data_IF_992041200193
#
_entry.id   IF_992041200193
#
_cell.length_a   1.000
_cell.length_b   1.000
_cell.length_c   1.000
_cell.angle_alpha   90.00
_cell.angle_beta   90.00
_cell.angle_gamma   90.00
#
_symmetry.space_group_name_H-M   'P 1'
#
loop_
_entity.id
_entity.type
_entity.pdbx_description
1 polymer ?
#
# COMPACT_ATOMS: atom_id res chain seq x y z
N UNK A 1 15.35 32.83 63.50
CA UNK A 1 16.15 31.75 62.73
C UNK A 1 16.06 30.56 61.91
N UNK A 2 15.32 29.68 63.45
CA UNK A 2 15.15 28.08 63.12
C UNK A 2 13.79 28.33 62.02
N UNK A 3 12.50 29.33 62.27
CA UNK A 3 11.31 29.15 61.88
C UNK A 3 11.64 29.27 60.01
N UNK A 4 12.42 30.70 59.62
CA UNK A 4 13.07 30.84 58.28
C UNK A 4 14.04 29.42 57.28
N UNK A 5 14.24 28.53 58.02
CA UNK A 5 14.50 27.18 57.36
C UNK A 5 13.65 26.78 56.83
N UNK A 6 12.46 26.08 57.74
CA UNK A 6 11.67 25.42 57.50
C UNK A 6 10.59 25.65 56.53
N UNK A 7 10.09 27.41 56.79
CA UNK A 7 9.78 27.77 55.80
C UNK A 7 10.34 27.15 54.24
N UNK A 8 11.35 27.90 53.63
CA UNK A 8 12.02 27.71 52.47
C UNK A 8 12.07 26.23 52.05
N UNK A 9 11.90 25.16 53.34
CA UNK A 9 11.83 24.11 52.98
C UNK A 9 10.57 23.58 52.58
N UNK A 10 9.59 23.73 52.67
CA UNK A 10 8.15 23.54 52.44
C UNK A 10 8.31 24.11 51.00
N UNK A 11 8.14 25.78 51.07
CA UNK A 11 8.26 25.89 49.56
C UNK A 11 8.91 25.12 48.04
N UNK A 12 10.02 24.62 48.94
CA UNK A 12 10.87 24.21 47.80
C UNK A 12 9.93 22.81 47.56
N UNK A 13 9.59 22.18 48.54
CA UNK A 13 9.00 21.10 48.06
C UNK A 13 7.62 21.04 47.36
N UNK A 14 7.08 22.12 47.60
CA UNK A 14 5.87 22.58 47.17
C UNK A 14 5.90 23.05 45.68
N UNK A 15 6.89 23.50 45.04
CA UNK A 15 7.35 23.78 44.20
C UNK A 15 8.34 22.63 42.86
N UNK A 16 8.81 21.65 44.02
CA UNK A 16 9.22 20.23 43.09
C UNK A 16 7.53 19.54 42.67
N UNK A 17 6.67 19.51 43.49
CA UNK A 17 5.77 19.17 43.58
C UNK A 17 4.87 19.23 42.34
N UNK A 18 4.47 20.51 42.22
CA UNK A 18 3.96 21.22 40.87
C UNK A 18 5.00 21.02 39.49
N UNK A 19 6.16 20.93 39.52
CA UNK A 19 6.94 20.69 38.86
C UNK A 19 6.77 19.25 37.93
N UNK A 20 6.73 18.55 38.94
CA UNK A 20 6.72 17.00 38.85
C UNK A 20 5.16 16.65 38.06
N UNK A 21 4.23 17.80 38.78
CA UNK A 21 2.80 17.18 37.78
C UNK A 21 2.55 17.55 36.77
N UNK A 22 3.28 18.89 36.44
CA UNK A 22 3.00 19.58 35.16
C UNK A 22 4.15 18.61 34.48
N UNK A 23 5.33 18.04 34.55
CA UNK A 23 6.18 17.33 33.76
C UNK A 23 5.29 15.48 33.25
N UNK A 24 4.55 15.12 34.38
CA UNK A 24 3.44 13.92 34.13
C UNK A 24 2.75 14.66 33.30
N UNK A 25 2.01 15.33 33.95
CA UNK A 25 1.18 15.84 32.97
C UNK A 25 1.38 16.35 31.05
N UNK A 26 2.59 16.71 30.88
CA UNK A 26 3.16 16.61 29.59
C UNK A 26 3.79 15.51 29.03
N UNK A 27 4.08 14.57 29.60
CA UNK A 27 4.09 13.27 29.15
C UNK A 27 3.05 12.47 28.64
N UNK A 28 1.68 12.35 29.74
CA UNK A 28 0.53 11.76 29.42
C UNK A 28 -0.03 12.76 28.15
N UNK A 29 0.41 14.28 27.89
CA UNK A 29 -0.21 14.60 26.36
C UNK A 29 0.51 13.97 25.37
N UNK A 30 2.02 13.75 25.34
CA UNK A 30 2.69 12.82 24.76
C UNK A 30 1.98 11.87 24.10
N UNK A 31 2.25 10.54 25.51
CA UNK A 31 1.35 9.90 25.14
C UNK A 31 0.24 9.70 24.40
N UNK A 32 -1.07 10.78 24.26
CA UNK A 32 -2.02 11.01 23.95
C UNK A 32 -2.20 11.30 22.65
N UNK A 33 -1.18 12.15 22.46
CA UNK A 33 -0.83 12.36 20.72
C UNK A 33 -0.10 11.25 20.10
N UNK A 34 0.89 10.79 20.48
CA UNK A 34 1.48 9.76 19.94
C UNK A 34 0.06 8.85 19.70
N UNK A 35 -0.86 8.02 20.40
CA UNK A 35 -1.74 7.04 20.47
C UNK A 35 -2.28 8.05 19.16
N UNK A 36 -2.69 9.34 18.84
CA UNK A 36 -3.83 10.09 18.24
C UNK A 36 -3.13 10.20 16.72
N UNK A 37 -2.20 9.91 16.63
CA UNK A 37 -1.27 10.04 15.34
C UNK A 37 -0.90 9.30 14.94
N UNK A 38 -0.74 7.67 15.85
CA UNK A 38 -0.93 6.20 15.38
C UNK A 38 -2.11 5.89 15.18
N UNK A 39 -3.20 6.22 15.72
CA UNK A 39 -4.52 5.85 15.11
C UNK A 39 -4.97 6.91 13.33
N UNK A 40 -4.11 7.69 13.57
CA UNK A 40 -4.32 8.54 12.00
C UNK A 40 -3.57 8.17 11.13
N UNK A 41 -2.52 7.30 11.27
CA UNK A 41 -1.36 6.25 10.26
C UNK A 41 -2.51 5.64 10.06
N UNK A 42 -2.85 5.53 8.47
CA UNK A 42 -4.22 4.54 7.81
C UNK A 42 -2.93 3.02 7.94
N UNK A 43 -4.27 2.02 8.75
CA UNK A 43 -3.37 0.72 8.54
C UNK A 43 -2.88 0.70 7.50
N UNK A 44 -1.95 -0.69 7.30
CA UNK A 44 -1.39 -1.32 6.67
C UNK A 44 -2.03 -2.01 5.19
N UNK A 45 -3.75 -2.44 6.09
CA UNK A 45 -4.77 -3.15 4.95
C UNK A 45 -5.33 -1.89 4.26
N UNK A 46 -5.25 -0.49 4.79
CA UNK A 46 -5.54 0.89 4.19
C UNK A 46 -4.83 0.77 3.06
N UNK A 47 -3.56 1.27 2.87
CA UNK A 47 -2.57 1.01 1.87
C UNK A 47 -2.99 0.06 1.11
N UNK A 48 -2.83 -1.33 1.66
CA UNK A 48 -3.26 -2.15 0.49
C UNK A 48 -4.27 -2.12 -0.69
N UNK A 49 -4.95 -1.60 0.23
CA UNK A 49 -6.61 -1.29 -0.46
C UNK A 49 -6.34 0.01 -1.34
N UNK A 50 -5.50 0.90 -0.90
CA UNK A 50 -5.33 2.11 -2.27
C UNK A 50 -4.43 1.97 -3.21
N UNK A 51 -3.48 0.70 -2.82
CA UNK A 51 -2.44 0.33 -3.81
C UNK A 51 -3.41 -0.27 -4.79
N UNK A 52 -4.97 -1.13 -4.09
CA UNK A 52 -5.60 -1.96 -5.45
C UNK A 52 -5.92 -0.97 -6.31
N UNK A 53 -6.63 0.48 -5.71
CA UNK A 53 -7.64 0.89 -6.23
C UNK A 53 -6.38 1.63 -7.51
N UNK A 54 -5.99 2.34 -6.44
CA UNK A 54 -4.64 3.09 -8.04
C UNK A 54 -4.77 2.41 -9.43
N UNK A 55 -4.01 1.00 -8.93
CA UNK A 55 -3.76 -0.30 -10.07
C UNK A 55 -4.57 -0.23 -10.96
N UNK A 56 -6.14 -0.84 -10.20
CA UNK A 56 -7.37 -0.33 -11.17
C UNK A 56 -7.43 0.32 -11.53
N UNK A 57 -7.39 2.09 -11.33
CA UNK A 57 -7.91 3.36 -11.78
C UNK A 57 -6.95 3.25 -12.99
N UNK A 58 -5.18 3.08 -12.94
CA UNK A 58 -4.30 3.04 -14.41
C UNK A 58 -3.89 1.93 -14.54
N UNK A 59 -5.22 0.83 -15.05
CA UNK A 59 -4.77 -0.26 -15.63
C UNK A 59 -4.13 0.23 -17.20
N UNK A 60 -4.24 0.84 -17.98
CA UNK A 60 -4.19 1.07 -18.89
C UNK A 60 -2.86 1.83 -19.37
N UNK A 61 -2.59 2.38 -18.29
CA UNK A 61 -1.33 3.36 -18.07
C UNK A 61 -0.05 2.28 -17.85
N UNK A 62 1.55 2.93 -17.85
CA UNK A 62 2.56 2.11 -17.94
C UNK A 62 2.54 2.55 -16.06
N UNK A 63 2.51 1.26 -15.44
CA UNK A 63 2.58 1.48 -13.87
C UNK A 63 3.69 0.81 -13.73
N UNK A 64 4.33 1.92 -12.39
CA UNK A 64 5.85 1.25 -11.81
C UNK A 64 5.54 1.46 -10.16
N UNK A 65 6.66 0.92 -9.61
CA UNK A 65 6.44 1.21 -8.14
C UNK A 65 6.55 2.09 -7.89
N UNK A 66 7.21 3.43 -8.20
CA UNK A 66 8.08 4.86 -8.10
C UNK A 66 6.64 5.47 -8.29
N UNK A 67 5.96 5.48 -9.25
CA UNK A 67 4.48 6.68 -9.45
C UNK A 67 3.37 6.11 -8.52
N UNK A 68 3.36 4.56 -7.90
CA UNK A 68 2.62 3.86 -7.29
C UNK A 68 3.01 4.46 -6.13
N UNK A 69 3.85 4.25 -5.38
CA UNK A 69 4.44 4.87 -4.37
C UNK A 69 4.22 6.28 -4.45
N UNK A 70 4.70 6.81 -5.37
CA UNK A 70 4.68 9.08 -4.88
C UNK A 70 2.98 8.88 -5.04
N UNK A 71 2.31 8.33 -5.60
CA UNK A 71 0.88 8.85 -5.47
C UNK A 71 -0.13 8.72 -4.37
N UNK A 72 0.58 7.55 -3.32
CA UNK A 72 -0.24 7.13 -1.90
C UNK A 72 0.98 8.29 -0.94
N UNK A 73 2.29 8.95 -1.39
CA UNK A 73 2.69 9.36 -0.64
C UNK A 73 3.93 8.66 0.32
N UNK A 74 4.17 7.56 0.07
CA UNK A 74 4.96 6.21 0.61
C UNK A 74 6.16 5.88 -0.02
N UNK A 75 7.22 5.60 0.59
CA UNK A 75 8.56 5.55 -0.27
C UNK A 75 8.08 3.97 -0.78
N UNK A 76 9.02 3.79 -2.46
CA UNK A 76 8.47 2.74 -3.19
C UNK A 76 9.09 0.93 -2.07
N UNK A 77 10.35 1.11 -1.25
CA UNK A 77 10.54 -0.31 -0.75
C UNK A 77 9.38 -0.25 0.52
N UNK A 78 8.87 0.68 0.80
CA UNK A 78 7.57 0.49 1.90
C UNK A 78 6.54 0.11 1.13
N UNK A 79 6.03 0.76 -0.09
CA UNK A 79 5.16 0.25 -0.84
C UNK A 79 5.13 -1.49 -0.89
N UNK A 80 6.47 -2.18 -1.45
CA UNK A 80 6.23 -3.35 -1.57
C UNK A 80 6.74 -4.53 -0.93
N UNK A 81 7.24 -4.10 0.88
CA UNK A 81 6.54 -4.59 1.81
C UNK A 81 5.48 -4.93 2.04
N UNK A 82 4.65 -4.04 2.46
CA UNK A 82 3.76 -3.81 2.91
C UNK A 82 2.69 -4.40 1.69
N UNK A 83 2.96 -4.43 0.87
CA UNK A 83 1.78 -5.36 -0.18
C UNK A 83 2.21 -6.67 -0.24
N UNK A 84 3.68 -6.92 -0.12
CA UNK A 84 3.65 -8.37 -0.22
C UNK A 84 3.42 -9.09 0.79
N UNK A 85 3.95 -8.63 2.33
CA UNK A 85 3.44 -8.48 3.23
C UNK A 85 1.65 -9.51 3.50
N UNK A 86 0.89 -8.46 3.11
CA UNK A 86 0.29 -8.71 3.72
C UNK A 86 -1.06 -9.54 2.50
N UNK A 87 -0.01 -9.37 0.73
CA UNK A 87 -0.87 -9.91 -0.24
C UNK A 87 -0.14 -11.52 -0.71
N UNK A 88 1.20 -11.48 0.41
CA UNK A 88 1.80 -12.97 -0.60
C UNK A 88 2.45 -12.83 -1.61
N UNK A 89 2.56 -11.57 -2.02
CA UNK A 89 2.73 -11.59 -3.95
C UNK A 89 3.37 -10.47 -3.93
N UNK A 90 4.39 -10.11 -4.79
CA UNK A 90 5.31 -8.99 -5.20
C UNK A 90 3.85 -8.45 -6.08
N UNK A 91 4.47 -6.87 -5.49
CA UNK A 91 3.09 -5.62 -6.45
C UNK A 91 3.30 -5.54 -7.75
N UNK A 92 4.77 -5.99 -8.66
CA UNK A 92 4.97 -5.75 -10.15
C UNK A 92 4.50 -6.98 -10.73
N UNK A 93 4.40 -8.41 -9.73
CA UNK A 93 3.99 -9.75 -9.90
C UNK A 93 2.05 -9.35 -10.48
N UNK A 94 1.68 -8.98 -9.30
CA UNK A 94 0.21 -8.73 -9.29
C UNK A 94 -0.41 -7.37 -10.19
N UNK A 95 0.29 -6.14 -10.65
CA UNK A 95 -0.06 -5.52 -11.39
C UNK A 95 0.16 -6.20 -12.68
N UNK A 96 1.19 -7.03 -13.22
CA UNK A 96 1.40 -7.82 -14.27
C UNK A 96 -0.21 -8.89 -15.00
N UNK A 97 -0.12 -9.55 -13.61
CA UNK A 97 -1.50 -10.71 -13.32
C UNK A 97 -2.54 -9.78 -13.62
N UNK A 98 -3.40 -8.52 -13.39
CA UNK A 98 -4.36 -7.89 -13.45
C UNK A 98 -4.21 -7.54 -15.01
N UNK A 99 -3.56 -6.94 -15.30
CA UNK A 99 -3.46 -6.06 -17.23
C UNK A 99 -3.48 -7.92 -17.91
N UNK A 100 -3.11 -8.68 -18.13
CA UNK A 100 -3.06 -10.02 -18.60
C UNK A 100 -4.19 -10.69 -18.26
N UNK A 101 -4.62 -10.83 -17.53
CA UNK A 101 -6.08 -11.27 -17.12
C UNK A 101 -7.46 -10.33 -18.03
N UNK A 102 -6.84 -9.12 -17.78
CA UNK A 102 -7.83 -8.05 -19.37
C UNK A 102 -7.56 -7.85 -20.34
N UNK A 103 -6.31 -8.04 -20.36
CA UNK A 103 -6.12 -8.21 -21.92
C UNK A 103 -6.73 -9.92 -22.51
N UNK A 104 -6.43 -10.48 -21.96
CA UNK A 104 -7.23 -11.85 -22.21
C UNK A 104 -8.71 -11.36 -22.31
N UNK A 105 -9.42 -11.23 -21.41
CA UNK A 105 -10.84 -10.95 -21.19
C UNK A 105 -11.16 -9.93 -22.48
N UNK A 106 -10.61 -8.91 -22.76
CA UNK A 106 -11.09 -8.40 -23.96
C UNK A 106 -11.18 -8.86 -25.54
N UNK A 107 -9.94 -9.77 -25.53
CA UNK A 107 -9.59 -9.97 -27.02
C UNK A 107 -10.86 -11.48 -26.53
N UNK A 108 -10.93 -11.85 -25.72
CA UNK A 108 -12.08 -13.09 -26.05
C UNK A 108 -13.46 -12.45 -26.31
N UNK A 109 -14.06 -11.67 -25.82
CA UNK A 109 -15.23 -10.22 -25.10
C UNK A 109 -15.49 -9.84 -27.01
N UNK A 110 -13.91 -9.31 -26.63
CA UNK A 110 -14.26 -8.52 -28.67
C UNK A 110 -13.70 -9.34 -29.61
N UNK A 111 -13.11 -10.47 -29.51
CA UNK A 111 -12.57 -11.10 -30.76
C UNK A 111 -11.58 -10.45 -31.53
N UNK A 112 -10.77 -9.07 -30.70
CA UNK A 112 -9.78 -8.54 -31.11
C UNK A 112 -8.27 -9.54 -30.64
N UNK A 113 -7.05 -9.32 -31.84
CA UNK A 113 -5.99 -9.66 -32.03
C UNK A 113 -4.99 -9.21 -30.92
N UNK A 114 -4.08 -9.84 -30.22
CA UNK A 114 -3.11 -9.87 -29.10
C UNK A 114 -2.60 -8.39 -28.95
N UNK A 115 -1.97 -8.39 -30.10
CA UNK A 115 -1.54 -6.67 -30.77
C UNK A 115 -2.04 -5.26 -29.98
N UNK A 116 -3.70 -5.48 -30.87
CA UNK A 116 -4.34 -4.63 -30.26
C UNK A 116 -4.89 -4.61 -28.83
N UNK A 117 -5.44 -5.65 -28.08
CA UNK A 117 -5.39 -6.02 -27.11
C UNK A 117 -3.85 -5.45 -25.71
N UNK A 118 -3.04 -5.78 -25.80
CA UNK A 118 -1.79 -5.31 -25.60
C UNK A 118 -1.35 -3.85 -25.24
N UNK A 119 -2.05 -3.43 -26.41
CA UNK A 119 -1.57 -1.28 -27.13
C UNK A 119 -2.31 -0.92 -25.91
N UNK A 120 -3.60 -1.42 -25.47
CA UNK A 120 -4.73 -0.68 -24.30
C UNK A 120 -4.22 -0.90 -23.33
N UNK A 121 -3.66 -2.12 -22.70
CA UNK A 121 -3.01 -1.81 -21.48
C UNK A 121 -1.79 -1.43 -21.45
N UNK A 122 -1.06 -0.45 -22.47
CA UNK A 122 -0.03 0.23 -22.47
C UNK A 122 1.62 -0.82 -22.91
N UNK A 123 1.36 -1.96 -23.50
CA UNK A 123 2.54 -2.60 -24.10
C UNK A 123 2.52 -2.32 -25.62
N UNK A 124 3.52 -2.20 -25.69
CA UNK A 124 3.88 -1.72 -27.22
C UNK A 124 4.10 -3.43 -27.63
N UNK A 125 4.71 -4.52 -27.12
CA UNK A 125 5.18 -5.46 -27.72
C UNK A 125 3.80 -6.71 -27.13
N UNK A 126 3.55 -7.28 -28.41
CA UNK A 126 2.61 -8.09 -27.61
C UNK A 126 3.35 -9.69 -27.70
N UNK A 127 4.57 -9.90 -28.39
CA UNK A 127 5.15 -11.01 -28.22
C UNK A 127 5.84 -11.10 -26.41
N UNK A 128 6.16 -10.09 -25.78
CA UNK A 128 6.51 -9.81 -24.63
C UNK A 128 5.58 -10.37 -23.53
N UNK A 129 4.11 -10.25 -24.16
CA UNK A 129 2.84 -10.50 -23.42
C UNK A 129 2.42 -11.69 -23.69
N UNK A 130 2.37 -12.45 -24.61
CA UNK A 130 2.29 -13.66 -24.84
C UNK A 130 3.41 -14.74 -24.11
N UNK A 131 4.75 -14.54 -24.06
CA UNK A 131 5.72 -14.98 -23.12
C UNK A 131 5.33 -14.47 -21.38
N UNK A 132 4.86 -13.42 -21.22
CA UNK A 132 4.79 -13.33 -19.72
C UNK A 132 3.26 -13.76 -19.21
N UNK A 133 2.59 -13.99 -20.46
CA UNK A 133 1.37 -14.81 -20.29
C UNK A 133 1.67 -16.40 -19.40
N UNK A 134 2.09 -16.87 -20.54
CA UNK A 134 2.76 -18.31 -20.51
C UNK A 134 3.34 -18.25 -19.07
N UNK A 135 4.40 -17.21 -18.78
CA UNK A 135 5.18 -18.09 -17.69
C UNK A 135 4.22 -17.92 -16.50
N UNK A 136 3.19 -16.83 -16.44
CA UNK A 136 2.36 -16.70 -15.33
C UNK A 136 1.44 -17.50 -15.26
N UNK A 137 0.57 -18.27 -16.21
CA UNK A 137 -0.45 -19.22 -16.29
C UNK A 137 -0.49 -20.43 -16.72
N UNK A 138 1.09 -20.68 -17.24
CA UNK A 138 1.16 -22.15 -17.72
C UNK A 138 0.80 -22.87 -19.25
N UNK A 139 -0.14 -21.49 -19.96
CA UNK A 139 -0.34 -21.80 -21.28
C UNK A 139 -0.95 -20.64 -22.18
N UNK A 140 -0.62 -20.73 -23.69
CA UNK A 140 -0.94 -19.53 -24.44
C UNK A 140 -2.05 -18.63 -24.34
N UNK A 141 -2.09 -17.25 -24.52
CA UNK A 141 -2.82 -16.22 -24.29
C UNK A 141 -4.05 -16.48 -25.21
N UNK A 142 -3.65 -17.36 -26.58
CA UNK A 142 -4.19 -17.14 -27.92
C UNK A 142 -5.22 -18.36 -27.57
N UNK A 143 -4.80 -19.53 -26.53
CA UNK A 143 -5.83 -20.85 -26.46
C UNK A 143 -7.36 -20.16 -25.92
N UNK A 144 -8.00 -20.69 -26.99
CA UNK A 144 -9.36 -20.35 -26.67
C UNK A 144 -9.83 -21.19 -25.49
N UNK A 145 -9.69 -20.86 -24.10
CA UNK A 145 -10.77 -21.88 -22.92
C UNK A 145 -12.14 -21.91 -23.10
N UNK A 146 -12.11 -23.55 -23.85
CA UNK A 146 -13.95 -24.00 -23.88
C UNK A 146 -14.31 -23.86 -23.00
N UNK A 147 -15.08 -22.64 -22.62
CA UNK A 147 -15.98 -22.48 -21.41
C UNK A 147 -16.94 -22.92 -21.86
N UNK A 148 -17.04 -24.23 -21.20
CA UNK A 148 -18.31 -25.75 -21.57
C UNK A 148 -17.86 -26.98 -21.17
N UNK A 149 -17.75 -27.05 -20.31
CA UNK A 149 -18.21 -28.78 -19.65
C UNK A 149 -17.79 -28.64 -18.37
N UNK A 150 -18.69 -28.49 -17.73
CA UNK A 150 -19.31 -29.47 -16.45
C UNK A 150 -20.28 -29.39 -15.86
N UNK A 151 -21.25 -30.21 -16.10
CA UNK A 151 -22.63 -30.36 -16.17
C UNK A 151 -22.74 -30.51 -14.36
#
# INVERSE_FOLDING_TARGET
>A
MIDEIIGDSAAMKASCTKFAARFFGLLLNIDAVYKRCVLLVPGEELYVRKIKEYVNSNIHLPISQKNAAEHLGISPGYLCNIFKKNTGIPFMKYVNRIKLENIKSIMDRENIPLYKAASLYGYSDANYVSRLYSQMFGYSITKKLNSAKEI
#
